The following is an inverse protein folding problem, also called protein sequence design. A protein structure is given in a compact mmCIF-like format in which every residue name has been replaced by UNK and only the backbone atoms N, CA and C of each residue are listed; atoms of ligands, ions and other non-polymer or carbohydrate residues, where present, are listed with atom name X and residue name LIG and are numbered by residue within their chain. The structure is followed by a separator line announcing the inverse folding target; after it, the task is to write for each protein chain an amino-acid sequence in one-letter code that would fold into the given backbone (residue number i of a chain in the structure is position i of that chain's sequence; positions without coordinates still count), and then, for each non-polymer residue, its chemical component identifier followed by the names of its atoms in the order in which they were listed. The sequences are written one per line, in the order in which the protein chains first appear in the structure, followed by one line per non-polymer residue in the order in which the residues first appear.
data_IF_096180512965
#
_entry.id   IF_096180512965
#
_cell.length_a   1.000
_cell.length_b   1.000
_cell.length_c   1.000
_cell.angle_alpha   90.00
_cell.angle_beta   90.00
_cell.angle_gamma   90.00
#
_symmetry.space_group_name_H-M   'P 1'
#
loop_
_entity.id
_entity.type
_entity.pdbx_description
1 polymer ?
#
# COMPACT_ATOMS: atom_id res chain seq x y z
N UNK A 1 0.10 15.64 8.86
CA UNK A 1 -0.03 15.22 10.06
C UNK A 1 1.31 15.14 10.60
N UNK A 2 1.90 15.10 12.14
CA UNK A 2 2.80 14.07 12.60
C UNK A 2 3.71 13.29 11.49
N UNK A 3 3.40 12.45 11.18
CA UNK A 3 3.62 11.23 10.32
C UNK A 3 4.21 12.36 8.80
N UNK A 4 3.75 12.97 8.09
CA UNK A 4 4.32 13.27 7.05
C UNK A 4 5.27 14.36 6.97
N UNK A 5 5.01 15.50 7.85
CA UNK A 5 5.35 16.44 8.58
C UNK A 5 7.43 16.06 9.00
N UNK A 6 6.79 14.98 9.95
CA UNK A 6 8.38 14.33 10.48
C UNK A 6 9.29 13.29 9.66
N UNK A 7 8.36 12.66 8.70
CA UNK A 7 9.33 11.82 7.72
C UNK A 7 9.63 12.63 6.50
N UNK A 8 8.52 12.83 5.98
CA UNK A 8 8.64 13.43 4.41
C UNK A 8 8.72 14.74 4.16
N UNK A 9 8.54 15.52 5.17
CA UNK A 9 8.89 17.26 4.73
C UNK A 9 10.41 17.36 5.56
N UNK A 10 10.67 16.38 6.67
CA UNK A 10 11.20 16.92 7.59
C UNK A 10 12.50 16.31 8.20
N UNK A 11 12.70 15.60 7.02
CA UNK A 11 14.30 15.00 6.82
C UNK A 11 14.60 14.12 8.42
N UNK A 12 13.77 13.97 9.01
CA UNK A 12 13.66 12.85 10.13
C UNK A 12 14.25 11.61 10.06
N UNK A 13 13.98 10.97 9.20
CA UNK A 13 14.00 9.81 8.89
C UNK A 13 14.48 8.87 7.60
N UNK A 14 15.10 8.16 7.51
CA UNK A 14 15.44 7.77 6.31
C UNK A 14 14.99 6.70 5.73
N UNK A 15 14.09 6.67 6.26
CA UNK A 15 13.10 5.69 5.22
C UNK A 15 11.62 5.51 5.39
N UNK A 16 10.34 5.69 4.65
CA UNK A 16 9.18 5.49 4.80
C UNK A 16 8.89 3.93 4.08
N UNK A 17 8.01 3.21 5.01
CA UNK A 17 7.43 2.30 4.86
C UNK A 17 5.86 2.24 4.24
N UNK A 18 5.55 2.17 3.30
CA UNK A 18 4.71 3.01 2.83
C UNK A 18 4.03 1.95 1.23
N UNK A 19 2.96 2.46 1.27
CA UNK A 19 2.45 2.05 -0.73
C UNK A 19 2.64 3.13 -1.20
N UNK A 20 2.42 3.36 -2.99
CA UNK A 20 2.79 3.66 -3.39
C UNK A 20 1.87 5.28 -3.44
N UNK A 21 0.78 5.27 -2.64
CA UNK A 21 -0.03 6.38 -2.70
C UNK A 21 0.90 6.97 -2.14
N UNK A 22 1.62 7.45 -1.63
CA UNK A 22 2.28 7.94 -0.93
C UNK A 22 3.30 8.83 -1.65
N UNK A 23 3.96 8.64 -3.02
CA UNK A 23 4.42 9.13 -4.23
C UNK A 23 4.21 10.79 -4.41
N UNK A 24 2.63 11.23 -4.52
CA UNK A 24 2.37 12.01 -4.89
C UNK A 24 2.35 13.29 -3.62
N UNK A 25 2.50 12.80 -2.30
CA UNK A 25 2.73 13.38 -1.38
C UNK A 25 3.77 13.65 -0.76
N UNK A 26 5.03 13.05 -1.59
CA UNK A 26 6.41 12.90 -1.28
C UNK A 26 6.93 14.37 -2.45
N UNK A 27 6.23 13.78 -3.77
CA UNK A 27 6.61 15.00 -4.62
C UNK A 27 5.83 16.28 -4.51
N UNK A 28 5.11 16.42 -3.78
CA UNK A 28 4.65 17.74 -3.28
C UNK A 28 5.75 19.00 -2.31
N UNK A 29 6.35 18.25 -2.17
CA UNK A 29 7.77 18.71 -1.12
C UNK A 29 9.67 18.55 -1.90
N UNK A 30 9.10 19.93 -3.06
CA UNK A 30 9.83 19.71 -4.42
C UNK A 30 11.32 20.09 -4.12
N UNK A 31 12.30 20.60 -2.94
CA UNK A 31 12.87 20.53 -2.21
C UNK A 31 13.83 19.31 -1.51
N UNK A 32 12.93 18.47 -1.55
CA UNK A 32 13.27 16.59 -1.58
C UNK A 32 13.69 15.85 -2.33
N UNK A 33 13.36 16.79 -3.73
CA UNK A 33 13.83 15.77 -5.54
C UNK A 33 15.43 15.73 -5.44
N UNK A 34 15.17 14.43 -5.92
CA UNK A 34 16.83 13.60 -6.20
C UNK A 34 17.42 12.93 -4.96
N UNK A 35 16.01 13.42 -3.29
CA UNK A 35 17.22 12.60 -2.10
C UNK A 35 16.29 11.21 -1.90
N UNK A 36 15.48 10.85 -2.48
CA UNK A 36 14.98 9.54 -2.12
C UNK A 36 14.81 8.64 -3.16
N UNK A 37 14.60 7.52 -3.22
CA UNK A 37 14.64 6.27 -3.80
C UNK A 37 13.57 5.10 -3.73
N UNK A 38 13.22 3.92 -4.20
CA UNK A 38 12.40 3.37 -3.67
C UNK A 38 13.12 1.61 -4.06
N UNK A 39 12.83 1.22 -2.69
CA UNK A 39 13.80 -0.16 -2.61
C UNK A 39 12.33 -1.22 -1.78
N UNK A 40 12.74 -2.34 -2.06
CA UNK A 40 12.15 -3.55 -1.31
C UNK A 40 11.96 -3.20 0.18
N UNK A 41 11.20 -4.11 0.60
CA UNK A 41 11.14 -3.98 2.41
C UNK A 41 12.77 -4.96 2.84
N UNK A 42 13.34 -4.59 4.05
CA UNK A 42 14.50 -5.23 4.20
C UNK A 42 13.58 -6.11 5.70
N UNK A 43 14.47 -7.13 5.11
CA UNK A 43 13.97 -8.34 5.86
C UNK A 43 15.32 -8.37 7.28
N UNK A 44 14.74 -9.10 8.33
CA UNK A 44 15.79 -9.36 9.43
C UNK A 44 16.85 -10.53 8.82
N UNK A 45 16.60 -11.32 7.85
CA UNK A 45 17.64 -12.30 7.30
C UNK A 45 18.55 -11.64 6.68
N UNK A 46 18.29 -10.35 5.35
CA UNK A 46 19.10 -9.80 5.05
C UNK A 46 18.52 -9.70 3.66
N UNK A 47 17.61 -10.81 3.52
CA UNK A 47 16.99 -11.07 2.07
C UNK A 47 15.83 -9.74 1.18
N UNK A 48 15.88 -10.18 0.60
CA UNK A 48 14.28 -8.74 0.08
C UNK A 48 12.75 -9.18 0.62
N UNK A 49 12.14 -8.38 0.97
CA UNK A 49 10.50 -8.24 1.65
C UNK A 49 9.74 -7.79 0.72
N UNK A 50 8.90 -8.22 0.37
CA UNK A 50 7.90 -7.82 -0.86
C UNK A 50 6.51 -7.70 0.20
N UNK A 51 5.23 -7.28 0.21
CA UNK A 51 4.26 -6.71 0.67
C UNK A 51 3.09 -5.78 -0.32
N UNK A 52 1.70 -6.41 0.04
CA UNK A 52 0.71 -5.61 -0.57
C UNK A 52 0.37 -4.57 0.85
N UNK A 53 0.77 -3.31 0.76
CA UNK A 53 -0.71 -2.38 1.44
C UNK A 53 -1.73 -1.97 0.93
N UNK A 54 -2.72 -2.59 0.91
CA UNK A 54 -4.19 -2.28 0.09
C UNK A 54 -4.06 -2.57 -0.73
N UNK A 55 -5.25 -1.70 -1.57
CA UNK A 55 -6.04 -2.13 -2.79
C UNK A 55 -7.14 -0.88 -2.95
N UNK A 56 -7.66 -1.24 -3.68
CA UNK A 56 -9.44 -0.75 -3.88
C UNK A 56 -10.06 -1.79 -4.96
N UNK A 57 -11.16 -2.08 -4.05
CA UNK A 57 -11.85 -2.95 -4.74
C UNK A 57 -13.19 -2.18 -5.30
N UNK A 58 -13.92 -2.21 -6.03
CA UNK A 58 -15.33 -1.66 -6.79
C UNK A 58 -16.08 -2.47 -6.51
N UNK A 59 -17.15 -2.33 -5.86
CA UNK A 59 -18.35 -2.85 -6.05
C UNK A 59 -19.97 -2.00 -6.45
N UNK A 60 -21.07 -2.85 -7.20
CA UNK A 60 -22.36 -1.88 -7.18
C UNK A 60 -22.76 -2.98 -5.74
N UNK A 61 -23.50 -1.68 -5.63
CA UNK A 61 -24.30 -1.75 -4.11
C UNK A 61 -25.80 -2.46 -4.83
N UNK A 62 -26.50 -3.27 -3.80
CA UNK A 62 -27.80 -3.54 -3.78
C UNK A 62 -28.79 -3.11 -4.45
N UNK A 63 -29.06 -1.38 -3.83
CA UNK A 63 -29.29 -0.44 -4.21
C UNK A 63 -29.39 0.16 -5.34
N UNK A 64 -28.25 -0.47 -6.25
CA UNK A 64 -27.87 0.26 -7.63
C UNK A 64 -29.70 0.67 -8.28
N UNK A 65 -29.64 1.55 -8.84
CA UNK A 65 -31.23 1.53 -9.65
C UNK A 65 -30.62 1.56 -11.31
N UNK A 66 -29.25 1.33 -11.55
CA UNK A 66 -29.24 0.87 -13.02
C UNK A 66 -27.88 0.08 -12.74
N UNK A 67 -28.33 -1.46 -12.52
CA UNK A 67 -27.07 -2.32 -12.50
C UNK A 67 -25.87 -2.50 -13.73
N UNK A 68 -27.20 -2.41 -14.75
CA UNK A 68 -26.15 -3.02 -16.14
C UNK A 68 -25.57 -1.66 -16.53
N UNK A 69 -26.06 -0.51 -16.41
CA UNK A 69 -25.03 0.70 -16.41
C UNK A 69 -24.33 0.80 -15.70
N UNK A 70 -23.95 0.39 -14.94
CA UNK A 70 -23.09 0.25 -13.65
C UNK A 70 -21.80 -0.68 -13.87
N UNK A 71 -22.16 -1.83 -14.29
CA UNK A 71 -21.48 -2.83 -14.70
C UNK A 71 -20.90 -2.60 -16.06
N UNK A 72 -21.53 -1.56 -17.04
CA UNK A 72 -21.15 -1.25 -18.32
C UNK A 72 -19.90 -0.44 -17.93
N UNK A 73 -20.21 0.48 -17.37
CA UNK A 73 -19.03 1.75 -16.74
C UNK A 73 -17.86 1.12 -15.77
N UNK A 74 -18.03 0.00 -14.86
CA UNK A 74 -16.97 -0.23 -14.58
C UNK A 74 -16.06 -1.07 -15.50
N UNK A 75 -16.88 -1.98 -16.50
CA UNK A 75 -16.26 -2.77 -17.70
C UNK A 75 -15.28 -1.94 -18.53
N UNK A 76 -15.50 -0.79 -18.96
CA UNK A 76 -15.07 0.35 -19.70
C UNK A 76 -14.19 0.50 -18.98
N UNK A 77 -14.01 1.26 -18.41
CA UNK A 77 -13.40 1.79 -17.60
C UNK A 77 -12.67 1.35 -16.48
N UNK A 78 -12.24 0.47 -15.58
CA UNK A 78 -11.61 -0.63 -14.63
C UNK A 78 -11.74 -1.54 -14.92
N UNK A 79 -11.97 -2.31 -16.24
CA UNK A 79 -12.06 -3.25 -16.66
C UNK A 79 -10.77 -3.62 -17.82
N UNK A 80 -10.25 -2.48 -17.94
CA UNK A 80 -8.64 -3.02 -18.83
C UNK A 80 -8.85 -1.83 -19.88
N UNK A 81 -9.36 -0.43 -19.25
CA UNK A 81 -8.96 0.53 -20.34
C UNK A 81 -7.59 1.14 -20.14
N UNK A 82 -6.25 0.81 -21.02
CA UNK A 82 -5.23 1.47 -20.61
C UNK A 82 -5.26 2.59 -20.50
N UNK A 83 -5.76 3.56 -21.25
CA UNK A 83 -5.67 5.62 -20.97
C UNK A 83 -6.74 5.42 -19.61
N UNK A 84 -7.51 4.92 -18.78
CA UNK A 84 -7.92 5.13 -17.68
C UNK A 84 -7.07 5.03 -16.80
N UNK A 85 -5.92 4.10 -16.52
CA UNK A 85 -4.87 3.72 -16.27
C UNK A 85 -3.50 4.24 -16.42
N UNK A 86 -3.65 5.00 -17.52
CA UNK A 86 -2.28 5.56 -17.77
C UNK A 86 -3.09 7.11 -17.04
N UNK A 87 -3.78 7.79 -17.17
CA UNK A 87 -4.70 9.17 -16.37
C UNK A 87 -4.12 8.54 -14.72
N UNK A 88 -4.86 7.38 -14.64
CA UNK A 88 -4.80 7.88 -13.08
C UNK A 88 -3.41 7.21 -12.79
N UNK A 89 -2.30 6.82 -13.18
CA UNK A 89 -0.89 6.73 -13.25
C UNK A 89 -0.56 8.44 -12.90
N UNK A 90 -0.46 9.05 -14.45
CA UNK A 90 -0.09 10.53 -14.69
C UNK A 90 -0.53 11.31 -13.40
N UNK A 91 -1.57 11.25 -13.29
CA UNK A 91 -2.40 12.54 -12.13
C UNK A 91 -2.71 12.01 -10.99
N UNK A 92 -2.28 10.81 -10.09
CA UNK A 92 -2.36 10.38 -8.91
C UNK A 92 -1.31 9.34 -8.43
N UNK A 93 -0.89 8.58 -9.43
CA UNK A 93 0.17 7.82 -8.83
C UNK A 93 -0.21 6.29 -9.06
N UNK A 94 -1.57 6.09 -9.42
CA UNK A 94 -2.46 5.03 -9.19
C UNK A 94 -1.73 4.15 -9.67
N UNK A 95 -1.30 2.64 -9.36
CA UNK A 95 -1.05 1.69 -9.89
C UNK A 95 -1.81 0.42 -10.36
N UNK A 96 -2.14 0.28 -11.32
CA UNK A 96 -2.57 -0.53 -11.70
C UNK A 96 -2.51 -2.34 -11.58
N UNK A 97 -3.34 -2.77 -10.86
CA UNK A 97 -3.54 -4.67 -10.72
C UNK A 97 -3.82 -5.39 -12.34
N UNK A 98 -4.13 -4.60 -13.57
CA UNK A 98 -4.43 -5.14 -15.06
C UNK A 98 -3.11 -4.95 -15.50
N UNK A 99 -2.60 -6.60 -15.68
CA UNK A 99 -1.34 -6.79 -16.38
C UNK A 99 -1.32 -6.37 -17.59
N UNK A 100 -1.92 -6.17 -18.37
CA UNK A 100 -2.29 -5.77 -19.69
C UNK A 100 -1.91 -4.12 -19.38
N UNK A 101 -2.73 -3.34 -18.80
CA UNK A 101 -2.23 -2.09 -18.77
C UNK A 101 -1.18 -2.14 -18.55
N UNK A 102 -0.33 -2.52 -17.25
CA UNK A 102 0.94 -2.33 -16.23
C UNK A 102 1.93 -2.26 -17.47
N UNK A 103 1.72 -2.85 -18.79
CA UNK A 103 2.22 -2.92 -20.09
C UNK A 103 2.92 -1.56 -20.98
N UNK A 104 1.92 -0.04 -20.38
CA UNK A 104 1.86 0.47 -21.07
C UNK A 104 3.50 1.61 -20.66
N UNK A 105 3.43 2.31 -22.16
CA UNK A 105 4.93 2.93 -22.20
C UNK A 105 4.86 3.76 -20.74
N UNK A 106 3.80 4.42 -20.42
CA UNK A 106 4.04 5.10 -19.12
C UNK A 106 4.56 4.50 -18.46
N UNK A 107 4.62 3.60 -17.81
CA UNK A 107 4.99 3.16 -16.72
C UNK A 107 6.84 2.94 -16.47
N UNK A 108 7.15 2.87 -18.14
CA UNK A 108 8.93 3.56 -18.34
C UNK A 108 9.13 4.96 -18.20
N UNK A 109 8.17 5.62 -17.82
CA UNK A 109 8.47 7.11 -17.79
C UNK A 109 9.62 7.42 -16.62
N UNK A 110 10.61 8.09 -16.48
CA UNK A 110 10.98 8.59 -15.63
C UNK A 110 10.38 9.83 -14.56
N UNK A 111 10.66 9.35 -13.14
CA UNK A 111 10.35 10.40 -12.63
C UNK A 111 10.91 11.18 -11.75
N UNK A 112 10.68 12.48 -12.15
CA UNK A 112 11.99 13.67 -12.34
C UNK A 112 12.25 13.92 -10.95
N UNK A 113 11.03 13.57 -9.41
CA UNK A 113 11.23 13.47 -8.03
C UNK A 113 12.62 12.76 -7.70
N UNK A 114 12.06 11.19 -8.44
CA UNK A 114 13.27 10.02 -7.64
C UNK A 114 14.25 10.14 -9.23
N UNK A 115 15.17 10.76 -9.03
CA UNK A 115 15.99 10.98 -10.14
C UNK A 115 15.99 10.81 -11.67
N UNK A 116 14.68 10.88 -12.06
CA UNK A 116 14.44 10.15 -13.60
C UNK A 116 14.55 8.62 -13.38
N UNK A 117 14.46 8.55 -12.66
CA UNK A 117 14.36 6.50 -12.50
C UNK A 117 12.93 6.15 -13.03
N UNK A 118 12.36 4.60 -13.85
CA UNK A 118 10.99 4.33 -13.70
C UNK A 118 10.47 3.81 -12.71
N UNK A 119 10.46 4.32 -11.24
CA UNK A 119 9.89 4.35 -10.42
C UNK A 119 8.71 3.11 -10.11
N UNK A 120 7.61 3.58 -10.94
CA UNK A 120 6.57 2.87 -11.17
C UNK A 120 6.36 1.47 -11.64
N UNK A 121 7.25 1.03 -12.98
CA UNK A 121 7.69 0.24 -13.19
C UNK A 121 8.29 -1.09 -12.47
N UNK A 122 9.61 -0.61 -11.71
CA UNK A 122 9.90 -1.25 -10.39
C UNK A 122 8.85 -1.37 -9.51
N UNK A 123 8.09 -0.77 -9.21
CA UNK A 123 6.74 -0.95 -7.81
C UNK A 123 5.79 -2.31 -8.98
N UNK A 124 5.43 -2.06 -9.91
CA UNK A 124 4.60 -2.96 -11.16
C UNK A 124 5.63 -4.71 -10.70
N UNK A 125 6.93 -4.47 -10.90
CA UNK A 125 7.99 -5.62 -10.51
C UNK A 125 7.98 -6.21 -9.28
N UNK A 126 7.94 -5.19 -8.18
CA UNK A 126 7.92 -5.67 -7.26
C UNK A 126 6.73 -6.23 -6.65
N UNK A 127 5.15 -5.65 -7.02
CA UNK A 127 4.27 -6.64 -6.69
C UNK A 127 3.81 -8.21 -7.74
N UNK A 128 5.02 -8.33 -8.43
CA UNK A 128 5.14 -9.79 -9.07
C UNK A 128 5.45 -10.58 -8.12
N UNK A 129 6.37 -10.36 -6.89
CA UNK A 129 7.08 -11.09 -5.86
C UNK A 129 6.30 -10.89 -4.48
N UNK A 130 5.01 -9.97 -4.62
CA UNK A 130 4.46 -10.12 -3.35
C UNK A 130 3.58 -11.82 -3.11
N UNK A 131 4.06 -12.36 -1.95
CA UNK A 131 3.35 -13.46 -1.31
C UNK A 131 1.91 -13.75 -1.58
N UNK A 132 0.70 -14.26 -1.64
CA UNK A 132 -0.34 -14.64 -1.72
C UNK A 132 -0.63 -14.61 -0.25
N UNK A 133 -0.86 -13.99 0.88
CA UNK A 133 -1.65 -13.94 2.51
C UNK A 133 -3.17 -14.25 2.04
N UNK A 134 -3.28 -15.77 3.06
CA UNK A 134 -5.07 -16.23 3.19
C UNK A 134 -5.43 -15.38 4.42
N UNK A 135 -6.27 -14.13 4.20
CA UNK A 135 -6.66 -13.58 5.02
C UNK A 135 -8.40 -14.02 5.94
N UNK A 136 -7.83 -14.02 7.41
CA UNK A 136 -9.70 -14.95 7.78
C UNK A 136 -10.35 -13.12 8.14
N UNK A 137 -11.66 -13.40 8.35
CA UNK A 137 -12.66 -12.35 9.14
C UNK A 137 -12.07 -11.34 10.31
N UNK A 138 -11.01 -11.96 10.81
CA UNK A 138 -10.88 -11.61 12.15
C UNK A 138 -8.75 -11.06 11.96
N UNK A 139 -8.44 -10.86 10.50
CA UNK A 139 -7.55 -10.26 10.68
C UNK A 139 -7.11 -8.98 10.77
N UNK A 140 -8.38 -8.10 10.76
CA UNK A 140 -7.95 -6.80 10.88
C UNK A 140 -7.60 -6.43 12.92
N UNK A 141 -8.64 -7.42 12.86
CA UNK A 141 -9.05 -7.47 15.01
C UNK A 141 -7.54 -8.41 15.11
N UNK A 142 -7.06 -8.94 14.75
CA UNK A 142 -5.82 -9.40 15.03
C UNK A 142 -4.86 -8.16 15.03
N UNK A 143 -4.74 -7.55 14.19
CA UNK A 143 -3.86 -6.79 14.06
C UNK A 143 -3.91 -5.55 14.95
N UNK A 144 -5.61 -5.05 15.32
CA UNK A 144 -5.46 -4.09 16.38
C UNK A 144 -4.77 -4.76 17.69
N UNK A 145 -5.16 -5.89 18.15
CA UNK A 145 -4.51 -6.04 18.77
C UNK A 145 -3.00 -6.32 19.23
N UNK A 146 -2.15 -6.83 18.46
CA UNK A 146 -0.95 -6.67 17.93
C UNK A 146 -0.73 -5.50 18.06
N UNK A 147 -0.70 -4.28 17.69
CA UNK A 147 -0.37 -2.99 17.84
C UNK A 147 -1.03 -2.86 19.11
N UNK A 148 -1.67 -2.73 19.92
CA UNK A 148 -1.81 -2.48 21.20
C UNK A 148 -0.22 -3.16 21.91
N UNK A 149 -0.27 -4.24 21.70
CA UNK A 149 0.58 -5.38 22.47
C UNK A 149 2.08 -4.53 22.26
N UNK A 150 2.44 -4.26 21.30
CA UNK A 150 3.46 -3.45 20.68
C UNK A 150 3.87 -2.17 21.71
N UNK A 151 2.72 -1.20 21.60
CA UNK A 151 2.44 0.05 22.15
C UNK A 151 2.89 0.26 23.42
N UNK A 152 2.66 -1.08 24.24
CA UNK A 152 2.21 -1.90 25.83
C UNK A 152 3.75 -1.64 25.87
N UNK A 153 4.40 -2.76 25.25
CA UNK A 153 5.78 -3.29 25.22
C UNK A 153 6.73 -2.18 24.91
N UNK A 154 6.56 -1.49 24.12
CA UNK A 154 7.33 0.07 24.10
C UNK A 154 7.43 0.75 25.28
N UNK A 155 5.90 1.18 26.13
CA UNK A 155 5.66 1.56 27.51
C UNK A 155 6.07 0.52 28.52
N UNK A 156 6.64 -0.41 28.05
CA UNK A 156 7.42 -0.92 29.59
C UNK A 156 6.82 -2.33 30.06
N UNK A 157 5.54 -2.61 29.62
CA UNK A 157 5.16 -3.90 29.55
C UNK A 157 6.14 -5.23 28.93
N UNK A 158 6.19 -6.81 29.57
CA UNK A 158 6.34 -7.57 29.12
C UNK A 158 5.54 -8.03 27.78
N UNK A 159 6.68 -8.31 26.43
CA UNK A 159 6.33 -8.32 25.10
C UNK A 159 5.71 -9.79 25.27
N UNK A 160 6.35 -10.80 25.87
CA UNK A 160 5.41 -12.49 26.19
C UNK A 160 3.37 -12.00 26.71
N UNK A 161 3.28 -11.23 27.96
CA UNK A 161 2.48 -11.33 28.67
C UNK A 161 1.32 -10.43 27.68
N UNK A 162 2.19 -9.23 27.20
CA UNK A 162 1.20 -8.99 25.91
C UNK A 162 0.68 -9.36 24.83
N UNK A 163 1.67 -10.35 24.32
CA UNK A 163 1.25 -11.04 23.00
C UNK A 163 0.27 -12.58 23.59
N UNK A 164 0.22 -12.84 24.92
CA UNK A 164 -0.82 -13.72 25.41
C UNK A 164 -2.35 -13.13 25.45
N UNK A 165 -2.39 -11.40 25.73
CA UNK A 165 -3.23 -10.85 26.20
C UNK A 165 -4.08 -11.06 24.55
N UNK A 166 -2.77 -10.48 23.86
CA UNK A 166 -3.43 -10.23 22.45
C UNK A 166 -4.42 -11.19 21.90
N UNK A 167 -4.03 -12.83 21.83
CA UNK A 167 -4.49 -13.99 21.34
C UNK A 167 -5.45 -14.44 22.35
N UNK A 168 -5.72 -13.91 23.51
CA UNK A 168 -7.01 -14.34 24.36
C UNK A 168 -8.06 -13.59 24.37
N UNK A 169 -7.97 -12.36 23.74
CA UNK A 169 -8.66 -10.93 23.28
C UNK A 169 -9.39 -11.91 21.93
N UNK A 170 -8.31 -12.25 21.05
CA UNK A 170 -9.01 -12.33 19.61
C UNK A 170 -9.65 -14.02 19.83
N UNK A 171 -8.99 -14.74 20.49
CA UNK A 171 -9.64 -15.95 20.65
C UNK A 171 -11.16 -15.84 21.22
N UNK A 172 -11.55 -15.12 22.42
CA UNK A 172 -12.85 -14.70 22.93
C UNK A 172 -13.94 -14.21 21.77
N UNK A 173 -13.08 -13.26 20.81
CA UNK A 173 -13.95 -12.81 19.41
C UNK A 173 -14.32 -13.99 18.54
N UNK A 174 -13.44 -14.58 18.45
CA UNK A 174 -13.59 -15.98 17.98
C UNK A 174 -14.76 -17.09 18.35
N UNK A 175 -14.98 -16.99 19.24
CA UNK A 175 -15.61 -17.88 20.30
C UNK A 175 -15.06 -19.04 20.84
N UNK A 176 -13.56 -18.88 20.56
CA UNK A 176 -12.82 -20.15 20.85
C UNK A 176 -12.56 -20.04 23.08
#
# INVERSE_FOLDING_TARGET
SDYIDQSIQGDMVAGVLNGNWIIPTMEAVTENSGKWEITTIPTLDGGEGYASNGGCGLYITANCGNVDLAKSFLAYTFGGSTQTYDNALRDGGVVTTVLKCADSDVYNEGVAFFNNEPIYKQIVEMGSHVPVIEQSDYHFRAGVYLITAIINTVNGSKLDDELANAEQQLRFEMGL
#
